data_IF_041396594514
#
_entry.id   IF_041396594514
#
_cell.length_a   1.000
_cell.length_b   1.000
_cell.length_c   1.000
_cell.angle_alpha   90.00
_cell.angle_beta   90.00
_cell.angle_gamma   90.00
#
_symmetry.space_group_name_H-M   'P 1'
#
loop_
_entity.id
_entity.type
_entity.pdbx_description
1 polymer ?
#
# COMPACT_ATOMS: atom_id res chain seq x y z
N UNK A 1 18.10 -4.66 -17.86
CA UNK A 1 18.18 -4.71 -15.92
C UNK A 1 19.32 -3.57 -15.72
N UNK A 2 18.56 -2.74 -15.39
CA UNK A 2 19.80 -1.68 -14.07
C UNK A 2 19.59 -1.60 -13.03
N UNK A 3 21.02 -1.21 -12.82
CA UNK A 3 21.08 -1.02 -10.91
C UNK A 3 21.06 0.40 -10.47
N UNK A 4 20.68 1.30 -11.37
CA UNK A 4 20.21 2.42 -10.94
C UNK A 4 21.83 2.88 -10.34
N UNK A 5 23.01 3.23 -10.91
CA UNK A 5 24.06 3.15 -10.20
C UNK A 5 24.76 5.10 -10.30
N UNK A 6 24.09 5.40 -11.44
CA UNK A 6 23.97 6.82 -11.98
C UNK A 6 23.05 7.44 -12.33
N UNK A 7 22.82 8.84 -11.33
CA UNK A 7 21.81 9.76 -11.88
C UNK A 7 21.38 9.85 -12.82
N UNK A 8 20.34 10.49 -13.53
CA UNK A 8 20.32 11.26 -14.54
C UNK A 8 20.79 12.05 -14.81
N UNK A 9 21.21 12.93 -15.54
CA UNK A 9 21.98 13.96 -16.14
C UNK A 9 21.19 15.08 -16.60
N UNK A 10 19.96 14.67 -18.01
CA UNK A 10 19.43 15.52 -18.47
C UNK A 10 17.74 15.87 -17.62
N UNK A 11 17.56 17.15 -17.79
CA UNK A 11 16.47 17.40 -17.12
C UNK A 11 15.01 17.36 -17.54
N UNK A 12 14.08 17.09 -16.86
CA UNK A 12 12.78 16.58 -17.10
C UNK A 12 11.83 18.00 -16.50
N UNK A 13 10.89 17.44 -16.85
CA UNK A 13 9.78 18.75 -16.81
C UNK A 13 8.97 18.38 -15.17
N UNK A 14 8.54 19.68 -14.73
CA UNK A 14 7.81 18.94 -13.43
C UNK A 14 6.84 18.15 -13.69
N UNK A 15 5.78 18.35 -14.42
CA UNK A 15 4.69 17.42 -14.34
C UNK A 15 5.22 15.93 -14.65
N UNK A 16 6.61 15.69 -15.60
CA UNK A 16 6.45 14.39 -15.61
C UNK A 16 7.71 13.83 -14.53
N UNK A 17 8.29 14.72 -13.52
CA UNK A 17 8.65 14.26 -12.19
C UNK A 17 7.88 13.84 -11.73
N UNK A 18 6.37 14.28 -11.45
CA UNK A 18 5.49 14.34 -10.81
C UNK A 18 4.62 12.59 -11.11
N UNK A 19 4.21 12.82 -12.19
CA UNK A 19 4.25 11.65 -12.97
C UNK A 19 5.10 9.96 -12.70
N UNK A 20 5.59 10.34 -13.09
CA UNK A 20 7.30 9.42 -12.63
C UNK A 20 7.05 8.88 -11.29
N UNK A 21 7.53 9.41 -10.65
CA UNK A 21 7.09 9.21 -9.37
C UNK A 21 6.19 8.51 -9.01
N UNK A 22 4.42 8.83 -9.49
CA UNK A 22 3.38 8.40 -8.48
C UNK A 22 3.31 6.84 -9.11
N UNK A 23 3.63 6.92 -10.79
CA UNK A 23 3.31 5.36 -11.38
C UNK A 23 4.78 4.50 -10.87
N UNK A 24 5.68 4.84 -10.55
CA UNK A 24 6.64 4.04 -9.84
C UNK A 24 5.88 3.56 -8.34
N UNK A 25 5.63 4.35 -7.59
CA UNK A 25 5.29 4.52 -6.41
C UNK A 25 3.72 3.30 -6.50
N UNK A 26 3.00 3.38 -7.24
CA UNK A 26 1.80 2.53 -7.72
C UNK A 26 2.10 0.98 -8.02
N UNK A 27 3.60 0.68 -8.55
CA UNK A 27 3.65 -0.47 -8.43
C UNK A 27 4.42 -0.69 -7.51
N UNK A 28 5.35 -0.25 -6.89
CA UNK A 28 6.24 -0.35 -6.00
C UNK A 28 4.71 -1.02 -4.48
N UNK A 29 3.61 0.04 -4.27
CA UNK A 29 2.56 -0.33 -3.85
C UNK A 29 1.77 -1.72 -4.21
N UNK A 30 1.82 -2.12 -5.18
CA UNK A 30 1.05 -3.18 -6.03
C UNK A 30 1.82 -4.63 -5.47
N UNK A 31 2.71 -4.82 -5.86
CA UNK A 31 3.92 -5.33 -4.75
C UNK A 31 3.65 -5.69 -3.72
N UNK A 32 3.78 -4.65 -2.64
CA UNK A 32 3.52 -4.72 -1.57
C UNK A 32 2.00 -5.35 -0.96
N UNK A 33 1.33 -4.78 -1.33
CA UNK A 33 -0.52 -5.47 -1.06
C UNK A 33 -0.57 -6.48 -1.98
N UNK A 34 0.21 -7.25 -2.69
CA UNK A 34 0.16 -8.46 -3.20
C UNK A 34 1.26 -9.67 -2.41
N UNK A 35 1.70 -9.24 -1.80
CA UNK A 35 2.92 -9.95 -0.70
C UNK A 35 2.01 -9.95 0.41
N UNK A 36 1.47 -8.83 0.85
CA UNK A 36 0.61 -8.99 2.11
C UNK A 36 -0.66 -9.71 2.11
N UNK A 37 -0.83 -9.79 1.32
CA UNK A 37 -2.24 -11.16 1.15
C UNK A 37 -1.71 -11.96 0.89
N UNK A 38 -0.38 -12.58 0.81
CA UNK A 38 -0.03 -13.38 0.89
C UNK A 38 -0.04 -14.60 -0.70
N UNK A 39 -0.07 -13.93 -1.59
CA UNK A 39 0.15 -13.94 -2.91
C UNK A 39 1.44 -14.35 -3.13
N UNK A 40 1.82 -15.61 -3.71
CA UNK A 40 3.22 -16.15 -4.07
C UNK A 40 3.33 -16.84 -5.61
N UNK A 41 4.61 -17.09 -5.98
CA UNK A 41 4.71 -17.88 -7.49
C UNK A 41 3.91 -16.62 -8.59
N UNK A 42 3.34 -17.92 -9.11
CA UNK A 42 2.65 -17.26 -10.56
C UNK A 42 1.69 -15.95 -10.22
N UNK A 43 0.78 -16.35 -9.00
CA UNK A 43 -0.42 -15.47 -9.22
C UNK A 43 0.26 -13.65 -8.37
N UNK A 44 1.24 -13.77 -7.98
CA UNK A 44 1.95 -12.32 -7.64
C UNK A 44 2.52 -11.85 -8.88
N UNK A 45 3.22 -12.99 -9.93
CA UNK A 45 4.06 -12.43 -11.12
C UNK A 45 2.93 -12.15 -12.07
N UNK A 46 1.76 -12.29 -12.36
CA UNK A 46 0.89 -11.94 -13.26
C UNK A 46 0.55 -10.70 -12.23
N UNK A 47 0.45 -10.06 -11.28
CA UNK A 47 -0.20 -8.73 -10.78
C UNK A 47 0.92 -7.50 -11.10
N UNK A 48 2.67 -8.12 -10.56
CA UNK A 48 3.25 -7.51 -11.10
C UNK A 48 3.83 -7.11 -12.74
N UNK A 49 3.13 -8.24 -13.45
CA UNK A 49 3.37 -7.90 -15.16
C UNK A 49 2.37 -6.66 -15.41
N UNK A 50 1.19 -7.19 -14.94
CA UNK A 50 0.05 -6.45 -15.10
C UNK A 50 0.07 -5.00 -14.57
N UNK A 51 0.65 -4.42 -13.54
CA UNK A 51 1.30 -3.44 -13.24
C UNK A 51 2.33 -2.34 -13.46
N UNK A 52 2.85 -3.29 -14.25
CA UNK A 52 4.45 -2.97 -14.68
C UNK A 52 4.18 -2.86 -16.46
N UNK A 53 3.65 -3.31 -16.90
CA UNK A 53 2.86 -2.91 -17.92
C UNK A 53 2.21 -1.66 -18.28
N UNK A 54 0.99 -1.15 -17.15
CA UNK A 54 0.23 -0.28 -16.87
C UNK A 54 1.10 1.01 -17.24
N UNK A 55 2.12 1.06 -15.96
CA UNK A 55 2.73 2.04 -15.40
C UNK A 55 4.39 2.27 -15.42
N UNK A 56 4.67 1.29 -16.00
CA UNK A 56 6.28 1.45 -16.46
C UNK A 56 6.33 0.51 -17.86
N UNK A 57 5.54 0.23 -19.31
CA UNK A 57 5.82 -0.47 -20.30
C UNK A 57 7.73 -0.08 -20.96
N UNK A 58 7.80 -1.41 -21.13
CA UNK A 58 9.00 -1.91 -22.00
C UNK A 58 9.76 -0.29 -23.18
N UNK A 59 8.54 0.22 -23.52
CA UNK A 59 8.62 1.49 -24.75
C UNK A 59 10.37 2.07 -23.95
N UNK A 60 11.10 2.97 -24.77
CA UNK A 60 11.88 3.73 -24.59
C UNK A 60 11.35 4.61 -23.57
N UNK A 61 10.27 5.28 -23.34
CA UNK A 61 9.58 6.26 -22.85
C UNK A 61 9.74 5.46 -21.23
N UNK A 62 9.01 3.95 -21.62
CA UNK A 62 8.97 3.68 -20.33
C UNK A 62 10.12 3.31 -19.55
N UNK A 63 11.36 2.97 -20.42
CA UNK A 63 12.75 2.87 -19.79
C UNK A 63 13.06 4.40 -19.01
N UNK A 64 12.54 5.67 -19.71
CA UNK A 64 13.66 6.68 -18.59
C UNK A 64 12.45 6.63 -17.77
N UNK A 65 11.34 6.56 -17.75
CA UNK A 65 10.21 7.24 -16.74
C UNK A 65 10.77 5.63 -15.60
N UNK A 66 10.99 4.42 -15.80
CA UNK A 66 11.76 3.21 -14.82
C UNK A 66 13.03 4.18 -13.61
N UNK A 67 13.82 4.88 -14.82
CA UNK A 67 15.18 5.18 -14.26
C UNK A 67 15.18 5.81 -13.54
N UNK A 68 13.89 7.27 -13.70
CA UNK A 68 14.08 8.56 -12.91
C UNK A 68 13.38 8.56 -12.20
N UNK A 69 12.30 7.69 -12.17
CA UNK A 69 11.06 7.15 -10.94
C UNK A 69 12.06 7.07 -9.46
N UNK A 70 13.11 6.33 -9.87
CA UNK A 70 13.38 5.34 -9.19
C UNK A 70 14.28 6.34 -8.43
N UNK A 71 14.98 7.20 -8.73
CA UNK A 71 15.95 8.38 -8.30
C UNK A 71 15.21 9.58 -7.72
N UNK A 72 14.15 9.59 -8.25
CA UNK A 72 13.15 10.36 -7.51
C UNK A 72 12.34 10.18 -5.90
N UNK A 73 11.90 8.44 -6.49
CA UNK A 73 11.75 8.22 -4.71
C UNK A 73 12.83 7.80 -3.96
N UNK A 74 14.38 7.62 -4.44
CA UNK A 74 15.37 7.74 -3.48
C UNK A 74 15.21 9.15 -2.64
N UNK A 75 14.48 10.18 -3.31
CA UNK A 75 14.73 11.40 -2.12
C UNK A 75 13.22 11.59 -1.68
N UNK A 76 12.12 10.93 -1.94
CA UNK A 76 11.21 11.11 -0.92
C UNK A 76 11.29 9.98 0.12
N UNK A 77 12.14 8.76 -0.05
CA UNK A 77 12.18 7.90 0.62
C UNK A 77 13.45 7.75 1.78
N UNK A 78 14.17 8.88 1.70
CA UNK A 78 15.40 8.59 2.42
C UNK A 78 15.13 9.16 3.68
N UNK A 79 14.17 9.75 3.88
CA UNK A 79 13.81 10.73 5.18
C UNK A 79 14.02 9.68 6.63
N UNK A 80 13.53 8.77 6.45
CA UNK A 80 12.78 7.84 7.87
C UNK A 80 13.78 6.53 7.63
N UNK A 81 14.50 5.43 8.52
CA UNK A 81 14.49 4.18 8.55
C UNK A 81 13.88 3.29 7.65
N UNK A 82 12.30 3.80 8.34
CA UNK A 82 10.77 2.70 7.85
C UNK A 82 11.17 3.13 6.43
N UNK A 83 10.79 4.01 6.29
CA UNK A 83 10.30 4.75 4.75
C UNK A 83 11.54 3.68 3.80
N UNK A 84 12.93 3.99 4.27
CA UNK A 84 14.18 3.06 3.52
C UNK A 84 14.06 1.73 3.50
N UNK A 85 13.81 1.13 4.37
CA UNK A 85 13.30 -0.46 4.18
C UNK A 85 12.51 -0.70 3.88
N UNK A 86 11.12 -0.12 3.57
CA UNK A 86 9.86 0.06 2.55
C UNK A 86 10.57 0.05 1.22
N UNK A 87 11.24 1.11 1.27
CA UNK A 87 11.32 1.10 -0.45
C UNK A 87 12.59 0.63 -0.95
N UNK A 88 13.55 0.03 -0.04
CA UNK A 88 14.51 -1.44 -0.74
C UNK A 88 13.55 -2.33 -0.99
N UNK A 89 12.57 -2.65 0.07
CA UNK A 89 12.30 -4.28 0.41
C UNK A 89 11.45 -4.44 -1.23
N UNK A 90 10.53 -3.51 -1.79
CA UNK A 90 9.59 -3.56 -2.57
C UNK A 90 10.43 -3.57 -3.80
N UNK A 91 11.29 -2.33 -3.97
CA UNK A 91 12.60 -2.76 -5.32
C UNK A 91 13.34 -3.38 -5.70
N UNK A 92 13.76 -4.58 -4.31
CA UNK A 92 14.64 -5.75 -4.30
C UNK A 92 13.66 -6.35 -5.00
N UNK A 93 12.16 -7.13 -4.58
CA UNK A 93 10.83 -7.55 -5.17
C UNK A 93 10.97 -7.48 -6.70
N UNK A 94 10.70 -6.15 -7.28
CA UNK A 94 10.66 -5.44 -8.28
C UNK A 94 11.88 -6.39 -9.16
N UNK A 95 13.33 -6.11 -8.45
CA UNK A 95 13.94 -6.48 -9.31
C UNK A 95 14.64 -7.71 -9.43
N UNK A 96 13.95 -8.84 -8.56
CA UNK A 96 14.08 -10.24 -8.73
C UNK A 96 12.94 -10.61 -9.31
N UNK A 97 11.59 -9.75 -9.33
CA UNK A 97 10.70 -10.74 -10.75
C UNK A 97 11.47 -9.66 -12.37
N UNK A 98 11.80 -8.94 -12.14
CA UNK A 98 12.47 -8.33 -13.71
C UNK A 98 13.84 -9.45 -14.06
N UNK A 99 15.03 -9.73 -12.82
CA UNK A 99 15.68 -10.76 -13.15
C UNK A 99 15.11 -11.97 -13.70
N UNK A 100 14.63 -12.72 -12.63
CA UNK A 100 13.83 -14.15 -13.30
C UNK A 100 13.17 -14.47 -14.72
N UNK A 101 12.74 -13.44 -14.81
CA UNK A 101 12.11 -12.86 -16.17
C UNK A 101 12.68 -12.58 -17.63
N UNK A 102 13.71 -12.01 -17.17
CA UNK A 102 14.84 -12.07 -18.46
C UNK A 102 14.90 -13.03 -19.23
N UNK A 103 15.70 -13.10 -19.71
CA UNK A 103 15.91 -13.90 -21.21
C UNK A 103 17.38 -14.54 -20.61
N UNK A 104 17.76 -15.95 -20.28
CA UNK A 104 18.15 -16.34 -20.16
C UNK A 104 19.71 -16.21 -20.72
N UNK A 105 20.27 -15.25 -21.83
CA UNK A 105 20.84 -14.67 -22.50
C UNK A 105 21.60 -13.65 -22.18
N UNK A 106 20.60 -12.30 -21.85
CA UNK A 106 20.67 -11.56 -21.21
C UNK A 106 20.90 -11.02 -19.95
N UNK A 107 20.39 -12.16 -18.89
CA UNK A 107 21.01 -12.52 -17.49
C UNK A 107 22.52 -12.74 -17.52
N UNK A 108 22.60 -14.06 -18.53
CA UNK A 108 24.04 -14.17 -18.73
C UNK A 108 25.25 -12.52 -19.11
N UNK A 109 24.31 -12.10 -19.85
CA UNK A 109 25.33 -10.73 -20.41
C UNK A 109 25.09 -9.66 -19.46
N UNK A 110 24.36 -9.45 -18.50
CA UNK A 110 24.39 -8.93 -17.55
C UNK A 110 25.31 -8.93 -16.14
N UNK A 111 25.41 -10.74 -15.76
CA UNK A 111 25.76 -11.12 -15.11
C UNK A 111 27.73 -11.03 -15.51
N UNK A 112 27.71 -11.09 -16.11
CA UNK A 112 29.37 -10.70 -17.13
C UNK A 112 29.82 -9.47 -17.12
N UNK A 113 28.99 -8.48 -17.95
CA UNK A 113 29.10 -7.13 -17.34
C UNK A 113 28.99 -6.31 -16.31
N UNK A 114 28.56 -7.18 -14.77
CA UNK A 114 28.99 -6.65 -13.76
C UNK A 114 30.04 -7.37 -12.67
N UNK A 115 30.73 -8.43 -14.06
CA UNK A 115 32.15 -9.22 -13.37
C UNK A 115 31.34 -10.44 -11.96
N UNK A 116 30.22 -10.77 -12.54
CA UNK A 116 30.07 -11.89 -11.20
C UNK A 116 29.83 -13.05 -12.84
N UNK A 117 31.33 -13.98 -12.47
CA UNK A 117 31.04 -15.30 -13.06
C UNK A 117 30.40 -16.19 -12.26
N UNK A 118 29.08 -16.02 -12.49
CA UNK A 118 28.11 -17.24 -12.40
C UNK A 118 27.79 -18.10 -13.41
N UNK A 119 27.84 -19.23 -13.66
CA UNK A 119 27.55 -20.27 -14.95
C UNK A 119 26.01 -20.94 -14.48
N UNK A 120 25.56 -20.67 -15.73
CA UNK A 120 24.00 -21.64 -15.32
C UNK A 120 24.73 -22.63 -15.59
N UNK A 121 24.21 -23.79 -15.18
CA UNK A 121 23.98 -25.21 -15.61
C UNK A 121 23.83 -25.86 -16.40
N UNK A 122 24.06 -26.68 -17.21
CA UNK A 122 23.52 -27.40 -18.20
C UNK A 122 22.60 -28.66 -18.10
N UNK A 123 21.85 -28.99 -18.86
CA UNK A 123 20.51 -29.77 -18.79
C UNK A 123 20.79 -30.77 -18.66
N UNK A 124 22.34 -31.63 -19.09
CA UNK A 124 22.84 -32.81 -18.29
C UNK A 124 23.23 -32.49 -16.94
N UNK A 125 24.23 -31.71 -16.73
CA UNK A 125 24.26 -31.36 -15.15
C UNK A 125 22.88 -31.18 -13.97
N UNK A 126 22.10 -30.45 -14.67
CA UNK A 126 20.82 -30.24 -14.00
C UNK A 126 20.06 -31.91 -13.74
N UNK A 127 19.88 -32.53 -14.81
CA UNK A 127 19.06 -33.70 -15.20
C UNK A 127 19.94 -34.65 -13.78
N UNK A 128 21.51 -34.87 -13.55
CA UNK A 128 22.37 -35.54 -12.51
C UNK A 128 21.70 -35.31 -11.14
N UNK A 129 21.78 -33.99 -10.96
CA UNK A 129 21.50 -33.21 -9.22
C UNK A 129 20.12 -32.50 -9.06
N UNK A 130 19.21 -33.31 -10.33
CA UNK A 130 17.55 -32.98 -9.90
C UNK A 130 17.25 -33.15 -8.52
N UNK A 131 17.19 -34.45 -8.28
CA UNK A 131 16.94 -35.04 -7.04
C UNK A 131 17.25 -34.56 -5.44
N UNK A 132 18.38 -34.24 -5.86
CA UNK A 132 19.60 -33.45 -4.50
C UNK A 132 19.19 -32.03 -4.84
N UNK A 133 19.19 -31.55 -5.70
CA UNK A 133 18.45 -29.85 -5.87
C UNK A 133 16.94 -29.44 -5.08
N UNK A 134 16.18 -31.06 -5.39
CA UNK A 134 14.86 -30.97 -4.77
C UNK A 134 14.59 -31.23 -3.42
N UNK A 135 15.59 -31.74 -3.00
CA UNK A 135 15.61 -32.13 -1.46
C UNK A 135 16.38 -30.58 -0.42
N UNK A 136 17.46 -29.92 -1.70
CA UNK A 136 17.42 -29.04 -0.97
C UNK A 136 16.42 -28.05 -0.85
N UNK A 137 15.90 -27.45 -1.60
CA UNK A 137 14.57 -26.86 -1.48
C UNK A 137 13.92 -26.80 -0.81
N UNK A 138 13.49 -25.46 0.20
CA UNK A 138 11.97 -25.53 1.01
C UNK A 138 10.73 -25.07 0.42
N UNK A 139 10.80 -25.08 -1.07
CA UNK A 139 9.32 -25.34 -2.39
C UNK A 139 9.12 -26.44 -1.99
N UNK A 140 8.23 -26.56 -2.22
CA UNK A 140 7.43 -27.97 -3.28
C UNK A 140 7.39 -27.77 -4.36
N UNK A 141 7.88 -29.22 -5.19
CA UNK A 141 8.00 -29.45 -6.23
C UNK A 141 6.90 -28.83 -7.63
N UNK A 142 7.37 -27.75 -7.85
CA UNK A 142 6.52 -27.25 -8.88
C UNK A 142 6.45 -27.92 -10.01
N UNK A 143 5.01 -28.39 -10.41
CA UNK A 143 4.68 -29.05 -11.82
C UNK A 143 5.57 -29.44 -12.95
N UNK A 144 5.58 -30.24 -14.37
CA UNK A 144 7.03 -30.32 -14.86
C UNK A 144 6.50 -29.26 -15.97
N UNK A 145 5.60 -28.71 -16.38
CA UNK A 145 5.37 -27.73 -16.91
C UNK A 145 5.75 -26.41 -17.49
N UNK A 146 6.97 -26.20 -16.61
CA UNK A 146 8.09 -25.10 -16.94
C UNK A 146 9.21 -25.65 -17.48
N UNK A 147 9.93 -25.67 -18.60
CA UNK A 147 11.19 -25.55 -18.56
C UNK A 147 12.12 -24.43 -18.51
N UNK A 148 12.43 -23.88 -17.37
CA UNK A 148 13.60 -23.00 -16.62
C UNK A 148 13.97 -22.81 -15.41
N UNK A 149 14.26 -23.90 -14.46
CA UNK A 149 14.58 -23.50 -13.25
C UNK A 149 16.43 -23.48 -13.98
N UNK A 150 16.50 -21.99 -13.98
CA UNK A 150 18.16 -21.55 -13.83
C UNK A 150 18.26 -22.11 -12.83
N UNK A 151 19.43 -22.65 -12.15
CA UNK A 151 20.18 -23.09 -11.29
C UNK A 151 21.41 -22.32 -11.78
N UNK A 152 22.14 -21.68 -11.15
CA UNK A 152 23.77 -21.21 -11.21
C UNK A 152 24.33 -21.76 -10.50
N UNK A 153 25.94 -22.42 -10.85
CA UNK A 153 26.83 -22.37 -10.24
C UNK A 153 27.65 -21.35 -9.22
N UNK A 154 27.59 -21.22 -8.12
CA UNK A 154 28.08 -20.11 -7.18
C UNK A 154 29.04 -20.52 -6.56
N UNK A 155 30.09 -20.18 -6.17
CA UNK A 155 31.32 -20.72 -4.85
C UNK A 155 30.46 -20.59 -3.12
N UNK A 156 30.67 -21.47 -2.49
CA UNK A 156 29.98 -21.61 -1.52
C UNK A 156 29.95 -20.38 -0.36
N UNK A 157 31.30 -20.14 -0.68
CA UNK A 157 32.06 -18.97 0.20
C UNK A 157 31.23 -17.74 -0.08
N UNK A 158 30.75 -17.52 -1.05
CA UNK A 158 29.93 -16.00 -1.85
C UNK A 158 28.12 -16.40 -1.20
N UNK A 159 27.89 -17.66 -1.07
CA UNK A 159 26.81 -18.13 -1.01
C UNK A 159 26.20 -18.46 0.82
N UNK A 160 27.50 -18.02 1.75
CA UNK A 160 26.97 -18.86 2.81
C UNK A 160 25.83 -18.80 4.00
N UNK A 161 24.75 -17.81 3.96
CA UNK A 161 23.66 -17.47 4.29
C UNK A 161 22.86 -18.49 3.57
N UNK A 162 22.88 -18.66 2.59
CA UNK A 162 22.12 -19.81 1.88
C UNK A 162 22.61 -21.23 2.23
N UNK A 163 23.55 -21.73 2.56
CA UNK A 163 24.35 -23.02 3.27
C UNK A 163 23.71 -22.76 4.82
N UNK A 164 24.46 -21.71 5.39
CA UNK A 164 23.71 -22.19 6.82
C UNK A 164 22.51 -22.37 7.14
N UNK A 165 21.46 -22.10 6.10
CA UNK A 165 20.13 -22.09 6.17
C UNK A 165 19.55 -23.41 5.50
N UNK A 166 20.51 -24.47 5.06
CA UNK A 166 20.54 -25.75 4.24
C UNK A 166 19.27 -25.29 3.09
N UNK A 167 19.54 -24.40 2.52
CA UNK A 167 18.56 -24.13 0.85
C UNK A 167 19.44 -24.31 -0.17
N UNK A 168 20.48 -25.06 -0.22
CA UNK A 168 20.96 -24.80 -1.58
C UNK A 168 21.60 -26.21 -1.83
N UNK A 169 22.02 -26.95 -2.36
CA UNK A 169 23.15 -27.89 -2.69
C UNK A 169 24.12 -27.71 -2.92
N UNK A 170 25.51 -28.45 -2.37
CA UNK A 170 26.69 -28.04 -2.37
C UNK A 170 27.51 -29.14 -3.00
N UNK A 171 28.39 -29.09 -4.36
CA UNK A 171 29.10 -30.55 -4.86
C UNK A 171 30.27 -29.83 -5.39
N UNK A 172 31.29 -30.39 -4.73
CA UNK A 172 32.59 -30.02 -5.17
C UNK A 172 33.69 -28.09 -4.79
N UNK A 173 33.03 -27.92 -3.49
CA UNK A 173 33.07 -26.53 -3.18
C UNK A 173 32.33 -25.56 -4.14
N UNK A 174 31.36 -26.03 -5.14
CA UNK A 174 30.49 -25.02 -5.78
C UNK A 174 28.89 -25.22 -4.94
N UNK A 175 28.48 -24.01 -4.91
CA UNK A 175 27.11 -24.05 -4.57
C UNK A 175 25.83 -23.99 -5.69
N UNK A 176 24.77 -24.44 -5.45
CA UNK A 176 23.99 -24.66 -6.88
C UNK A 176 22.66 -23.66 -6.32
N UNK A 177 22.45 -22.60 -6.80
CA UNK A 177 21.59 -21.31 -6.37
C UNK A 177 20.51 -21.22 -7.55
N UNK A 178 19.09 -21.70 -6.98
CA UNK A 178 17.92 -20.69 -7.94
C UNK A 178 18.16 -19.45 -8.20
N UNK A 179 18.18 -19.14 -9.69
CA UNK A 179 17.98 -17.52 -10.03
C UNK A 179 17.41 -17.09 -9.31
N UNK A 180 16.18 -17.16 -8.76
CA UNK A 180 15.00 -16.41 -7.76
C UNK A 180 16.13 -16.11 -6.50
N UNK A 181 16.58 -16.71 -6.04
CA UNK A 181 17.60 -16.53 -4.69
C UNK A 181 19.65 -16.34 -5.16
N UNK A 182 19.92 -16.00 -6.19
CA UNK A 182 21.03 -15.32 -6.92
C UNK A 182 20.77 -13.93 -7.02
N UNK A 183 19.49 -13.43 -6.87
CA UNK A 183 19.39 -11.83 -7.46
C UNK A 183 19.46 -11.25 -5.40
N UNK A 184 19.70 -12.03 -4.71
CA UNK A 184 19.55 -11.96 -2.92
C UNK A 184 21.10 -11.41 -3.22
N UNK A 185 21.87 -12.85 -3.64
CA UNK A 185 23.43 -13.08 -3.86
C UNK A 185 24.03 -11.84 -4.35
N UNK A 186 23.09 -11.32 -6.01
CA UNK A 186 23.80 -10.58 -6.36
C UNK A 186 23.79 -8.90 -5.57
N UNK A 187 22.91 -8.74 -5.14
CA UNK A 187 22.05 -7.44 -4.09
C UNK A 187 23.24 -7.39 -2.72
N UNK A 188 23.78 -8.39 -2.39
CA UNK A 188 24.87 -8.45 -1.37
C UNK A 188 26.17 -8.83 -1.54
N UNK A 189 26.69 -9.43 -2.96
CA UNK A 189 27.68 -10.05 -3.36
C UNK A 189 28.49 -8.66 -4.30
N UNK A 190 29.59 -8.42 -3.19
CA UNK A 190 30.03 -7.26 -4.01
C UNK A 190 31.64 -7.25 -4.76
N UNK A 191 31.86 -6.77 -5.73
CA UNK A 191 32.73 -6.90 -6.51
C UNK A 191 33.79 -6.23 -5.58
N UNK A 192 34.82 -7.20 -5.19
CA UNK A 192 36.16 -6.98 -4.31
C UNK A 192 37.27 -5.07 -4.61
N UNK A 193 36.68 -4.92 -5.74
CA UNK A 193 37.14 -3.79 -5.65
C UNK A 193 36.69 -2.24 -5.97
N UNK A 194 35.75 -1.96 -5.36
CA UNK A 194 35.22 -0.48 -5.25
C UNK A 194 35.15 -0.10 -3.30
N UNK A 195 36.23 0.74 -2.96
CA UNK A 195 35.56 0.91 -1.33
C UNK A 195 34.93 2.06 -1.48
N UNK A 196 33.21 1.22 -1.59
CA UNK A 196 32.23 1.91 -1.18
C UNK A 196 31.77 1.55 0.30
N UNK A 197 30.90 1.67 1.17
CA UNK A 197 30.61 1.22 2.31
C UNK A 197 29.59 0.32 1.58
N UNK A 198 28.98 -0.49 3.16
CA UNK A 198 27.80 -1.25 3.06
C UNK A 198 26.47 -0.99 2.05
N UNK A 199 25.28 -1.48 1.73
CA UNK A 199 24.40 -0.35 1.37
C UNK A 199 24.09 0.75 2.19
N UNK A 200 23.91 -0.12 4.15
CA UNK A 200 23.77 1.17 4.66
C UNK A 200 24.48 2.70 4.67
N UNK A 201 25.84 2.49 4.21
CA UNK A 201 26.14 3.52 4.72
C UNK A 201 26.83 4.19 3.12
N UNK A 202 26.83 3.41 1.81
CA UNK A 202 26.32 4.07 0.25
C UNK A 202 25.09 5.18 0.59
N UNK A 203 24.07 4.65 1.84
CA UNK A 203 23.06 5.26 1.48
C UNK A 203 23.34 6.22 2.69
N UNK A 204 23.83 6.10 3.83
CA UNK A 204 24.48 7.55 4.82
C UNK A 204 25.40 8.81 3.72
N UNK A 205 26.47 8.44 2.93
CA UNK A 205 27.15 9.22 2.23
C UNK A 205 26.39 10.16 0.96
N UNK A 206 25.06 9.26 0.57
CA UNK A 206 24.26 9.85 -0.55
C UNK A 206 22.95 10.45 0.19
N UNK A 207 22.90 10.33 1.65
CA UNK A 207 21.27 10.95 2.41
C UNK A 207 22.14 11.78 3.68
N UNK A 208 23.39 12.45 3.38
CA UNK A 208 23.54 13.93 3.61
C UNK A 208 22.16 14.86 4.25
N UNK A 209 22.50 15.47 5.00
CA UNK A 209 21.42 16.91 5.71
C UNK A 209 20.90 17.34 3.84
N UNK A 210 19.38 17.58 4.09
CA UNK A 210 19.51 18.71 2.47
C UNK A 210 20.17 19.76 2.13
N UNK A 211 20.36 19.32 0.90
CA UNK A 211 20.76 20.59 0.56
C UNK A 211 20.81 22.38 0.75
N UNK A 212 21.42 22.56 0.90
CA UNK A 212 21.21 24.47 1.84
C UNK A 212 19.96 25.09 1.25
N UNK A 213 18.90 25.89 1.87
CA UNK A 213 17.48 26.15 1.26
C UNK A 213 17.96 26.38 -0.24
N UNK A 214 17.21 25.62 -1.14
CA UNK A 214 17.39 25.39 -2.39
C UNK A 214 16.13 26.59 -2.80
N UNK A 215 16.16 27.08 -3.55
CA UNK A 215 15.40 28.63 -4.39
C UNK A 215 13.62 27.99 -4.15
N UNK A 216 12.79 29.48 -4.00
CA UNK A 216 11.35 28.47 -4.30
C UNK A 216 10.68 27.52 -4.85
N UNK A 217 11.63 26.93 -5.78
CA UNK A 217 11.21 25.64 -6.88
C UNK A 217 11.42 24.63 -6.19
N UNK A 218 12.36 24.57 -4.73
CA UNK A 218 12.59 23.17 -4.07
C UNK A 218 11.49 23.58 -2.70
N UNK A 219 10.95 24.58 -2.30
CA UNK A 219 10.15 24.64 -1.68
C UNK A 219 8.97 23.77 -1.70
N UNK A 220 8.46 24.03 -3.31
CA UNK A 220 6.93 23.30 -3.94
C UNK A 220 7.77 21.59 -3.88
N UNK A 221 8.90 21.28 -4.52
CA UNK A 221 9.47 19.82 -4.56
C UNK A 221 9.89 19.27 -2.84
N UNK A 222 9.60 19.93 -1.96
CA UNK A 222 9.59 19.51 -0.88
C UNK A 222 8.17 19.07 -0.69
N UNK A 223 7.65 19.67 -0.09
CA UNK A 223 6.28 19.75 0.16
C UNK A 223 5.73 18.49 -0.83
N UNK A 224 6.06 18.43 -2.06
CA UNK A 224 5.43 17.01 -3.20
C UNK A 224 5.86 15.84 -2.47
N UNK A 225 7.59 15.89 -2.35
CA UNK A 225 8.51 14.86 -1.84
C UNK A 225 7.75 14.50 -0.16
N UNK A 226 7.74 15.68 0.40
CA UNK A 226 6.67 15.06 1.82
C UNK A 226 5.27 14.51 1.60
N UNK A 227 4.53 15.10 0.65
CA UNK A 227 3.16 14.11 -0.03
C UNK A 227 3.12 12.69 -0.27
N UNK A 228 4.37 12.56 -1.04
CA UNK A 228 4.62 11.13 -1.65
C UNK A 228 4.89 9.84 -0.91
N UNK A 229 5.58 10.07 0.34
CA UNK A 229 5.40 9.27 1.57
C UNK A 229 4.28 9.01 1.94
N UNK A 230 3.20 10.01 2.51
CA UNK A 230 1.87 10.15 2.64
C UNK A 230 0.75 10.00 2.08
N UNK A 231 0.59 10.24 0.77
CA UNK A 231 -0.43 10.46 -0.16
C UNK A 231 -0.41 9.60 -0.56
N UNK A 232 -1.92 9.52 -0.81
CA UNK A 232 -2.97 8.25 -1.28
C UNK A 232 -2.83 8.30 -3.25
N UNK A 233 -2.17 7.14 -3.42
CA UNK A 233 -1.79 7.33 -4.99
C UNK A 233 -3.14 6.67 -5.96
N UNK A 234 -4.14 6.51 -5.89
CA UNK A 234 -5.47 6.26 -6.03
C UNK A 234 -6.60 6.79 -5.97
N UNK A 235 -7.85 6.93 -6.99
CA UNK A 235 -8.48 7.46 -7.14
C UNK A 235 -8.88 9.19 -6.78
N UNK A 236 -8.93 10.19 -7.24
CA UNK A 236 -9.00 11.29 -6.67
C UNK A 236 -10.30 11.50 -5.86
N UNK A 237 -10.96 11.58 -4.78
CA UNK A 237 -12.40 11.69 -4.00
C UNK A 237 -12.32 12.82 -3.62
N UNK A 238 -11.48 13.75 -4.12
CA UNK A 238 -11.57 15.77 -3.65
C UNK A 238 -13.02 16.59 -4.36
N UNK A 239 -13.68 15.43 -5.26
CA UNK A 239 -15.09 15.89 -5.62
C UNK A 239 -16.10 14.62 -5.55
N UNK A 240 -17.00 14.66 -5.51
CA UNK A 240 -18.57 13.64 -5.46
C UNK A 240 -18.45 13.30 -7.11
N UNK A 241 -18.31 12.23 -7.23
CA UNK A 241 -18.64 11.32 -8.73
C UNK A 241 -19.85 11.12 -8.96
N UNK A 242 -20.51 11.70 -10.06
CA UNK A 242 -21.91 11.85 -10.61
C UNK A 242 -22.56 10.71 -11.02
N UNK A 243 -23.11 10.11 -9.47
CA UNK A 243 -24.12 9.25 -10.18
C UNK A 243 -24.47 8.14 -8.68
N UNK A 244 -24.37 8.57 -7.22
CA UNK A 244 -24.52 8.19 -6.62
C UNK A 244 -25.31 8.91 -5.03
N UNK A 245 -25.91 9.61 -5.60
CA UNK A 245 -26.48 10.60 -4.46
C UNK A 245 -27.32 9.45 -3.51
N UNK A 246 -26.75 9.15 -2.43
CA UNK A 246 -27.52 8.56 -0.74
C UNK A 246 -28.38 9.42 -0.63
N UNK A 247 -29.45 9.13 -0.20
CA UNK A 247 -30.42 10.15 0.60
C UNK A 247 -30.22 10.36 2.01
N UNK A 248 -30.39 11.23 2.80
CA UNK A 248 -30.47 11.07 4.09
C UNK A 248 -31.49 9.97 4.97
N UNK A 249 -32.69 9.92 4.79
CA UNK A 249 -33.18 8.42 4.82
C UNK A 249 -32.79 6.90 4.56
N UNK A 250 -31.78 7.01 3.33
CA UNK A 250 -31.80 5.82 3.11
C UNK A 250 -30.28 5.70 4.34
N UNK A 251 -29.69 6.94 4.80
CA UNK A 251 -28.10 6.32 5.64
C UNK A 251 -28.13 5.11 6.77
N UNK A 252 -29.31 4.89 7.23
CA UNK A 252 -29.22 4.07 8.48
C UNK A 252 -29.09 2.53 7.73
N UNK A 253 -29.94 2.39 6.43
CA UNK A 253 -29.44 0.93 5.28
C UNK A 253 -28.56 1.09 4.98
N UNK A 254 -28.07 1.95 4.18
CA UNK A 254 -26.27 2.26 4.07
C UNK A 254 -25.29 2.04 4.09
N UNK A 255 -25.73 2.41 6.04
CA UNK A 255 -24.46 2.70 6.84
C UNK A 255 -23.94 0.88 7.33
N UNK A 256 -25.18 0.17 7.46
CA UNK A 256 -25.51 -1.06 7.51
C UNK A 256 -24.53 -1.73 6.35
N UNK A 257 -25.05 -1.60 5.40
CA UNK A 257 -24.74 -2.82 3.88
C UNK A 257 -23.67 -2.04 3.30
N UNK A 258 -23.09 -0.53 3.33
CA UNK A 258 -22.04 -0.36 2.20
C UNK A 258 -21.12 0.75 3.26
N UNK A 259 -21.31 1.23 4.49
CA UNK A 259 -19.83 1.45 4.90
C UNK A 259 -18.66 0.73 5.01
N UNK A 260 -17.34 1.10 4.97
CA UNK A 260 -16.47 0.35 6.29
C UNK A 260 -16.39 0.39 7.14
N UNK A 261 -15.65 -0.14 8.10
CA UNK A 261 -15.89 -0.31 9.72
C UNK A 261 -15.91 0.50 10.33
N UNK A 262 -15.08 1.60 9.81
CA UNK A 262 -14.60 3.33 10.02
C UNK A 262 -15.61 3.93 10.25
N UNK A 263 -16.39 4.56 9.05
CA UNK A 263 -17.33 4.96 8.90
C UNK A 263 -18.70 4.28 9.70
N UNK A 264 -18.88 2.97 9.49
CA UNK A 264 -19.98 2.44 10.08
C UNK A 264 -19.67 2.57 12.10
N UNK A 265 -18.77 2.33 12.60
CA UNK A 265 -18.89 2.65 14.14
C UNK A 265 -18.59 3.75 14.42
N UNK A 266 -18.52 5.23 13.48
CA UNK A 266 -18.74 6.61 13.73
C UNK A 266 -19.77 6.84 13.59
N UNK A 267 -20.73 6.34 12.45
CA UNK A 267 -22.58 6.51 12.27
C UNK A 267 -23.20 6.01 13.39
N UNK A 268 -22.68 4.55 13.98
CA UNK A 268 -23.00 3.50 15.35
C UNK A 268 -23.79 4.51 16.57
N UNK A 269 -22.08 5.08 16.87
CA UNK A 269 -21.35 6.13 18.22
C UNK A 269 -22.50 7.13 17.97
N UNK A 270 -23.01 7.73 16.53
CA UNK A 270 -23.34 9.40 16.71
C UNK A 270 -24.85 8.76 16.69
N UNK A 271 -25.69 7.65 16.16
CA UNK A 271 -26.93 7.23 16.47
C UNK A 271 -27.05 7.26 18.18
N UNK A 272 -26.15 6.84 18.42
CA UNK A 272 -26.43 6.32 20.01
C UNK A 272 -25.72 7.07 21.71
N UNK A 273 -25.20 8.18 21.00
CA UNK A 273 -24.98 9.03 21.61
C UNK A 273 -25.18 10.62 21.25
N UNK A 274 -25.75 10.58 20.17
CA UNK A 274 -26.39 11.85 19.63
C UNK A 274 -25.24 12.82 19.49
N UNK A 275 -23.82 12.37 19.38
CA UNK A 275 -22.74 13.66 19.46
C UNK A 275 -21.20 12.54 18.91
N UNK A 276 -20.64 13.65 18.54
CA UNK A 276 -19.29 12.98 17.59
C UNK A 276 -18.35 14.65 18.64
N UNK A 277 -17.18 13.68 18.72
CA UNK A 277 -15.48 15.16 18.58
C UNK A 277 -15.19 15.12 17.68
N UNK A 278 -13.86 16.07 17.35
CA UNK A 278 -14.26 17.24 16.56
C UNK A 278 -13.69 16.46 15.05
N UNK A 279 -12.48 15.33 15.60
CA UNK A 279 -11.58 14.35 14.55
C UNK A 279 -12.29 14.02 14.22
N UNK A 280 -13.63 13.06 14.34
CA UNK A 280 -14.72 11.94 13.70
C UNK A 280 -16.13 12.87 13.24
N UNK A 281 -15.91 14.20 13.78
CA UNK A 281 -17.06 15.03 12.46
C UNK A 281 -16.60 15.43 11.35
N UNK A 282 -14.82 15.43 11.65
CA UNK A 282 -14.15 15.68 9.92
C UNK A 282 -14.14 14.74 8.60
N UNK A 283 -13.48 13.64 9.99
CA UNK A 283 -13.29 12.18 8.82
C UNK A 283 -14.66 11.55 8.50
N UNK A 284 -15.85 11.37 9.21
CA UNK A 284 -16.78 11.15 8.70
C UNK A 284 -17.78 12.13 7.97
N UNK A 285 -17.63 13.83 8.09
CA UNK A 285 -18.45 14.48 7.54
C UNK A 285 -17.81 14.72 5.71
N UNK A 286 -16.40 14.77 5.85
CA UNK A 286 -15.36 14.28 4.59
C UNK A 286 -16.10 13.35 3.67
N UNK A 287 -16.47 11.90 4.48
CA UNK A 287 -16.22 11.07 3.62
C UNK A 287 -18.10 11.14 3.06
N UNK A 288 -18.87 11.72 4.08
CA UNK A 288 -20.84 11.81 3.47
C UNK A 288 -20.05 13.05 2.30
N UNK A 289 -19.54 13.84 2.78
CA UNK A 289 -19.64 14.78 1.46
C UNK A 289 -19.61 14.22 -0.04
N UNK A 290 -18.23 13.38 0.12
CA UNK A 290 -17.79 13.12 -1.18
C UNK A 290 -19.08 11.04 -1.78
N UNK A 291 -19.89 10.79 -0.78
CA UNK A 291 -21.23 9.99 -1.23
C UNK A 291 -21.87 10.27 -1.83
N UNK A 292 -21.92 11.57 -2.14
CA UNK A 292 -23.79 12.55 -2.84
C UNK A 292 -24.41 12.60 -1.95
N UNK A 293 -24.22 12.41 -0.60
CA UNK A 293 -25.64 13.47 0.37
C UNK A 293 -25.95 14.84 -0.49
N UNK A 294 -27.09 14.67 -0.95
CA UNK A 294 -27.30 15.57 -2.88
C UNK A 294 -26.83 16.69 -2.94
N UNK A 295 -25.68 16.95 -3.65
CA UNK A 295 -25.30 18.30 -4.50
C UNK A 295 -24.67 18.98 -4.54
N UNK A 296 -25.05 19.29 -2.86
CA UNK A 296 -24.08 20.31 -2.19
C UNK A 296 -25.01 20.28 -0.60
N UNK A 297 -23.81 19.43 -0.12
CA UNK A 297 -23.93 19.54 1.39
C UNK A 297 -23.12 21.14 1.44
N UNK A 298 -24.04 21.97 1.39
CA UNK A 298 -23.88 23.26 1.88
C UNK A 298 -23.31 22.94 3.40
N UNK A 299 -22.43 23.76 3.52
CA UNK A 299 -22.35 23.97 5.03
C UNK A 299 -23.65 23.67 6.22
N UNK A 300 -24.55 24.73 5.30
CA UNK A 300 -26.32 24.53 6.40
C UNK A 300 -27.00 23.08 6.20
N UNK A 301 -26.47 22.46 5.26
CA UNK A 301 -27.13 21.01 5.28
C UNK A 301 -26.27 20.26 6.23
N UNK A 302 -24.77 19.81 6.26
CA UNK A 302 -24.37 19.44 6.66
C UNK A 302 -24.59 19.76 8.41
N UNK A 303 -24.81 20.60 8.48
CA UNK A 303 -24.79 22.07 9.86
C UNK A 303 -26.07 21.08 10.36
N UNK A 304 -27.03 21.40 9.48
CA UNK A 304 -28.73 20.89 9.81
C UNK A 304 -28.82 18.90 10.54
N UNK A 305 -28.16 18.71 9.25
CA UNK A 305 -27.94 17.20 9.96
C UNK A 305 -27.29 16.69 11.34
N UNK A 306 -26.32 17.44 11.59
CA UNK A 306 -25.88 17.53 13.03
C UNK A 306 -26.62 17.97 13.88
N UNK A 307 -26.76 18.94 13.68
CA UNK A 307 -27.78 19.68 14.37
C UNK A 307 -29.17 18.95 14.88
N UNK A 308 -29.79 18.21 14.00
CA UNK A 308 -31.48 17.76 14.22
C UNK A 308 -30.84 16.22 15.06
N UNK A 309 -29.43 15.75 14.80
CA UNK A 309 -29.06 14.64 15.70
C UNK A 309 -28.65 15.06 16.92
N UNK A 310 -27.79 16.04 17.00
CA UNK A 310 -27.31 16.42 18.29
C UNK A 310 -28.58 16.64 19.27
N UNK A 311 -29.65 17.91 18.62
CA UNK A 311 -31.04 18.38 19.56
C UNK A 311 -31.48 17.01 19.95
N UNK A 312 -31.65 16.11 19.26
CA UNK A 312 -32.25 14.57 20.21
C UNK A 312 -31.85 14.06 21.22
N UNK A 313 -31.39 14.39 21.93
CA UNK A 313 -30.39 14.35 23.62
C UNK A 313 -30.62 15.66 24.18
N UNK A 314 -31.30 16.84 24.15
CA UNK A 314 -31.67 17.92 24.58
C UNK A 314 -30.67 18.92 24.54
N UNK A 315 -29.48 19.05 23.53
CA UNK A 315 -28.90 20.01 23.26
C UNK A 315 -29.70 21.20 22.32
N UNK A 316 -29.48 22.09 23.62
CA UNK A 316 -30.54 23.52 23.25
C UNK A 316 -29.44 23.98 21.54
N UNK A 317 -30.71 24.37 20.84
CA UNK A 317 -30.08 24.51 19.48
C UNK A 317 -28.80 25.45 19.35
N UNK A 318 -29.27 26.75 20.26
CA UNK A 318 -28.34 27.79 20.85
C UNK A 318 -27.17 27.41 20.88
N UNK A 319 -27.00 26.37 22.00
CA UNK A 319 -26.32 25.94 22.29
C UNK A 319 -25.11 25.58 20.76
N UNK A 320 -26.24 24.50 20.39
CA UNK A 320 -25.36 23.60 18.79
C UNK A 320 -24.85 24.93 17.85
N UNK A 321 -25.31 25.76 17.87
CA UNK A 321 -24.80 26.80 17.19
C UNK A 321 -23.44 27.74 17.50
N UNK A 322 -23.41 27.83 18.77
CA UNK A 322 -22.05 28.41 19.66
C UNK A 322 -21.06 27.37 19.71
N UNK A 323 -21.44 26.43 19.72
CA UNK A 323 -20.19 25.39 20.06
C UNK A 323 -19.76 24.45 18.60
N UNK A 324 -20.69 24.66 17.68
CA UNK A 324 -20.59 23.68 16.00
C UNK A 324 -21.07 24.38 15.53
N UNK A 325 -21.39 25.62 15.58
CA UNK A 325 -21.81 26.52 14.48
C UNK A 325 -21.11 27.25 13.34
N UNK A 326 -19.82 27.93 13.59
CA UNK A 326 -18.06 27.82 13.36
C UNK A 326 -18.15 26.52 12.90
N UNK A 327 -17.74 25.57 14.12
CA UNK A 327 -17.11 24.26 13.92
C UNK A 327 -17.86 22.65 13.51
N UNK A 328 -19.80 22.98 13.05
CA UNK A 328 -19.64 22.03 12.26
C UNK A 328 -18.43 21.79 11.02
N UNK A 329 -18.54 20.44 10.35
CA UNK A 329 -16.83 19.74 9.84
C UNK A 329 -16.61 21.08 8.74
N UNK A 330 -15.03 21.41 8.63
CA UNK A 330 -14.68 21.76 7.75
C UNK A 330 -15.01 21.97 6.30
N UNK A 331 -16.33 21.72 5.28
CA UNK A 331 -16.35 21.09 4.12
C UNK A 331 -16.26 22.44 3.13
N UNK A 332 -16.13 23.52 4.04
CA UNK A 332 -15.80 24.85 3.12
C UNK A 332 -15.72 25.95 4.52
N UNK A 333 -14.17 26.42 5.14
CA UNK A 333 -13.93 27.56 5.56
C UNK A 333 -14.30 28.65 4.72
N UNK A 334 -15.17 29.49 5.18
CA UNK A 334 -15.84 30.74 4.88
C UNK A 334 -14.66 32.02 5.15
N UNK A 335 -13.49 32.07 4.04
CA UNK A 335 -12.24 32.92 4.20
C UNK A 335 -11.19 32.22 3.32
N UNK A 336 -10.98 31.01 3.71
CA UNK A 336 -9.58 30.60 2.52
C UNK A 336 -11.07 29.46 1.68
N UNK A 337 -10.81 29.21 0.50
CA UNK A 337 -11.74 28.73 -0.21
C UNK A 337 -10.73 27.11 -0.11
N UNK A 338 -10.67 27.02 0.61
CA UNK A 338 -9.97 25.21 0.89
C UNK A 338 -11.04 24.11 0.86
N UNK A 339 -11.33 23.61 -0.38
CA UNK A 339 -12.59 22.83 -0.45
C UNK A 339 -11.69 21.78 0.15
N UNK A 340 -11.79 20.86 1.33
CA UNK A 340 -10.80 19.38 1.84
C UNK A 340 -11.52 18.26 1.09
N UNK A 341 -10.75 17.29 0.70
CA UNK A 341 -10.81 16.43 0.27
C UNK A 341 -11.16 15.12 1.80
N UNK A 342 -11.75 14.21 0.84
CA UNK A 342 -12.21 13.19 1.79
C UNK A 342 -10.32 12.60 2.23
N UNK A 343 -10.58 12.24 3.41
CA UNK A 343 -9.57 11.26 4.10
C UNK A 343 -9.25 9.88 3.32
N UNK A 344 -8.37 9.71 2.99
CA UNK A 344 -7.54 8.53 2.73
C UNK A 344 -7.27 7.22 3.87
N UNK A 345 -7.22 5.69 3.56
CA UNK A 345 -6.85 5.16 4.58
C UNK A 345 -5.72 5.45 5.12
N UNK A 346 -4.45 5.88 4.29
CA UNK A 346 -3.49 5.80 4.74
C UNK A 346 -3.15 7.39 5.68
N UNK A 347 -4.07 8.18 5.51
CA UNK A 347 -4.14 9.68 6.42
C UNK A 347 -4.87 9.03 7.67
N UNK A 348 -6.26 8.43 7.52
CA UNK A 348 -6.69 7.90 8.55
C UNK A 348 -5.90 7.15 10.02
N UNK A 349 -5.28 6.09 9.30
CA UNK A 349 -4.00 5.37 9.77
C UNK A 349 -3.24 5.87 10.68
N UNK A 350 -2.58 7.05 9.64
CA UNK A 350 -1.07 7.78 10.49
C UNK A 350 -1.40 8.97 11.19
N UNK A 351 -2.34 9.73 10.89
CA UNK A 351 -3.13 10.72 11.10
C UNK A 351 -3.60 10.64 12.66
N UNK A 352 -4.56 9.11 13.25
CA UNK A 352 -4.82 8.53 14.17
C UNK A 352 -4.20 8.76 15.37
N UNK A 353 -2.40 8.51 15.18
CA UNK A 353 -1.54 8.84 16.33
C UNK A 353 -1.65 10.36 17.13
N UNK A 354 -2.60 10.12 18.55
CA UNK A 354 -1.52 10.91 19.06
C UNK A 354 -0.60 10.70 20.02
N UNK A 355 0.25 11.44 20.96
CA UNK A 355 1.57 11.64 21.57
C UNK A 355 1.71 10.25 21.41
N UNK A 356 3.16 9.97 21.42
CA UNK A 356 3.51 8.34 21.90
C UNK A 356 2.98 7.82 23.01
N UNK A 357 2.68 8.32 23.82
CA UNK A 357 1.74 7.94 25.47
C UNK A 357 0.19 7.24 25.52
N UNK A 358 -0.20 7.28 23.96
CA UNK A 358 -1.40 6.75 23.20
C UNK A 358 -1.02 5.58 22.45
N UNK A 359 -0.09 4.90 21.66
CA UNK A 359 0.32 3.68 21.43
C UNK A 359 0.44 2.73 21.62
N UNK A 360 0.18 2.89 22.98
CA UNK A 360 0.38 1.73 23.91
C UNK A 360 -0.81 1.43 24.99
N UNK A 361 -1.90 2.10 24.94
CA UNK A 361 -3.08 1.70 25.21
C UNK A 361 -3.96 1.97 23.98
N UNK A 362 -4.90 0.90 23.46
CA UNK A 362 -6.16 1.81 22.62
C UNK A 362 -7.07 2.76 23.10
N UNK A 363 -6.39 3.98 23.03
CA UNK A 363 -7.01 5.33 23.72
C UNK A 363 -8.38 5.57 23.17
N UNK A 364 -7.86 5.51 22.31
CA UNK A 364 -9.22 6.61 21.19
C UNK A 364 -10.62 6.00 21.54
N UNK A 365 -10.83 5.10 22.38
CA UNK A 365 -12.40 4.57 22.67
C UNK A 365 -12.36 5.12 24.28
N UNK A 366 -11.23 4.89 24.83
CA UNK A 366 -11.65 5.41 26.44
C UNK A 366 -11.52 6.68 26.37
N UNK A 367 -10.69 7.45 25.68
CA UNK A 367 -10.86 8.81 25.63
C UNK A 367 -12.64 9.27 25.06
N UNK A 368 -13.01 8.60 24.35
CA UNK A 368 -14.38 8.94 23.59
C UNK A 368 -14.64 9.82 22.17
N UNK A 369 -12.95 9.50 21.73
CA UNK A 369 -12.90 9.64 20.74
C UNK A 369 -13.13 8.13 19.52
N UNK A 370 -13.73 7.96 18.55
CA UNK A 370 -14.43 7.03 17.87
C UNK A 370 -13.98 7.21 16.42
N UNK A 371 -12.87 7.97 16.04
CA UNK A 371 -12.52 8.03 14.98
C UNK A 371 -10.85 7.56 14.51
N UNK A 372 -10.51 7.25 13.28
CA UNK A 372 -9.43 6.45 13.00
C UNK A 372 -9.84 4.73 12.53
N UNK A 373 -8.77 4.58 12.38
CA UNK A 373 -8.61 3.04 11.54
C UNK A 373 -8.58 1.53 12.95
N UNK A 374 -10.46 1.18 12.78
CA UNK A 374 -10.74 0.33 13.70
C UNK A 374 -9.37 -0.66 13.55
N UNK A 375 -9.30 -1.42 12.27
CA UNK A 375 -8.29 -2.33 12.10
C UNK A 375 -6.76 -2.00 13.26
N UNK A 376 -6.36 -0.88 13.12
CA UNK A 376 -5.45 0.19 14.15
C UNK A 376 -5.67 0.04 15.20
N UNK A 377 -6.90 0.90 15.76
CA UNK A 377 -7.35 1.11 17.25
C UNK A 377 -7.64 0.45 17.78
N UNK A 378 -8.28 -0.97 17.34
CA UNK A 378 -9.17 -1.89 18.26
C UNK A 378 -8.01 -2.75 18.94
N UNK A 379 -7.83 -3.18 20.07
CA UNK A 379 -7.41 -4.49 20.33
C UNK A 379 -7.73 -6.12 20.00
N UNK A 380 -7.23 -6.69 20.11
CA UNK A 380 -7.58 -8.08 19.23
C UNK A 380 -8.99 -8.32 20.22
N UNK A 381 -8.89 -8.44 21.57
CA UNK A 381 -10.47 -8.82 21.74
C UNK A 381 -11.92 -7.99 21.26
N UNK A 382 -11.81 -6.93 21.29
CA UNK A 382 -12.67 -5.76 21.08
C UNK A 382 -12.80 -6.03 19.58
N UNK A 383 -11.66 -6.07 18.68
CA UNK A 383 -11.56 -6.13 17.00
C UNK A 383 -12.89 -7.80 16.80
N UNK A 384 -12.34 -8.94 17.72
CA UNK A 384 -12.94 -9.88 17.09
C UNK A 384 -14.92 -10.37 17.90
N UNK A 385 -14.89 -8.82 18.94
CA UNK A 385 -16.23 -9.13 18.98
C UNK A 385 -16.81 -8.21 18.43
N UNK A 386 -16.65 -7.33 17.63
CA UNK A 386 -16.89 -6.41 17.03
C UNK A 386 -17.25 -7.20 15.61
N UNK A 387 -16.65 -8.00 15.00
CA UNK A 387 -16.31 -8.72 13.42
C UNK A 387 -17.52 -10.13 14.02
N UNK A 388 -17.31 -10.47 15.08
CA UNK A 388 -18.84 -11.52 15.78
C UNK A 388 -20.33 -10.82 15.50
N UNK A 389 -20.21 -9.59 15.77
CA UNK A 389 -21.61 -8.95 16.50
C UNK A 389 -21.79 -8.65 14.42
N UNK A 390 -21.21 -8.41 13.55
CA UNK A 390 -21.34 -7.75 12.42
C UNK A 390 -20.97 -9.37 11.53
N UNK A 391 -21.77 -10.23 11.89
CA UNK A 391 -21.59 -11.76 11.21
C UNK A 391 -20.38 -11.81 10.54
N UNK A 392 -19.45 -12.03 10.81
CA UNK A 392 -18.14 -12.53 10.21
C UNK A 392 -17.62 -13.59 10.86
N UNK A 393 -17.61 -14.22 9.57
CA UNK A 393 -16.98 -15.78 9.79
C UNK A 393 -15.98 -16.61 10.79
N UNK A 394 -16.16 -17.27 11.22
CA UNK A 394 -14.44 -17.68 12.31
C UNK A 394 -13.43 -17.47 11.54
N UNK A 395 -13.95 -18.10 10.73
CA UNK A 395 -12.13 -18.36 9.59
C UNK A 395 -11.85 -16.68 9.54
N UNK A 396 -12.41 -16.46 8.50
CA UNK A 396 -12.37 -14.91 8.26
C UNK A 396 -11.95 -13.92 9.52
N UNK A 397 -12.50 -14.32 10.14
CA UNK A 397 -11.93 -12.91 11.61
C UNK A 397 -10.51 -13.54 12.33
N UNK A 398 -10.24 -14.89 11.85
CA UNK A 398 -8.89 -15.16 12.13
C UNK A 398 -7.60 -15.22 11.23
N UNK A 399 -8.39 -14.83 9.98
CA UNK A 399 -7.08 -14.01 8.84
C UNK A 399 -7.27 -12.45 9.14
N UNK A 400 -8.16 -11.87 9.07
CA UNK A 400 -8.23 -10.45 9.33
C UNK A 400 -7.62 -9.81 10.61
N UNK A 401 -7.64 -11.07 11.58
CA UNK A 401 -6.59 -10.17 13.21
C UNK A 401 -5.05 -10.84 12.66
N UNK A 402 -4.64 -11.82 11.70
CA UNK A 402 -3.27 -12.07 11.77
C UNK A 402 -3.09 -10.66 10.49
N UNK A 403 -3.69 -10.28 9.60
CA UNK A 403 -3.22 -9.31 9.04
C UNK A 403 -3.14 -7.80 9.62
N UNK A 404 -4.11 -7.71 10.31
CA UNK A 404 -4.17 -6.73 11.52
C UNK A 404 -2.35 -6.85 12.56
N UNK A 405 -2.43 -7.83 13.23
CA UNK A 405 -0.67 -7.98 13.87
C UNK A 405 0.38 -7.59 12.74
N UNK A 406 0.25 -8.35 11.50
CA UNK A 406 1.11 -7.69 10.67
C UNK A 406 1.47 -6.52 9.74
N UNK A 407 0.48 -5.43 11.41
CA UNK A 407 0.22 -3.98 10.58
C UNK A 407 -0.23 -3.80 9.16
N UNK A 408 -1.08 -4.77 8.48
CA UNK A 408 -1.71 -4.67 7.04
C UNK A 408 -3.26 -4.33 7.10
N UNK A 409 -3.94 -3.48 7.92
CA UNK A 409 -5.04 -2.70 7.93
C UNK A 409 -5.66 -2.40 6.92
N UNK A 410 -5.03 -1.86 5.62
CA UNK A 410 -5.85 -1.84 4.90
C UNK A 410 -6.26 -3.44 3.72
N UNK A 411 -5.56 -4.60 3.68
CA UNK A 411 -5.99 -5.90 3.26
C UNK A 411 -6.86 -6.03 4.51
N UNK A 412 -6.70 -6.01 5.93
CA UNK A 412 -7.57 -6.26 7.09
C UNK A 412 -9.10 -6.02 6.37
N UNK A 413 -9.35 -4.91 5.91
CA UNK A 413 -10.39 -4.42 5.71
C UNK A 413 -11.02 -4.65 4.73
N UNK A 414 -9.97 -5.09 3.18
CA UNK A 414 -10.39 -5.81 2.09
C UNK A 414 -11.45 -7.09 2.59
N UNK A 415 -10.45 -7.99 3.47
CA UNK A 415 -10.98 -9.16 3.80
C UNK A 415 -12.31 -9.06 4.35
N UNK A 416 -12.46 -7.86 5.11
CA UNK A 416 -13.96 -7.61 5.96
C UNK A 416 -15.16 -6.94 4.77
N UNK A 417 -14.37 -6.84 3.85
CA UNK A 417 -15.29 -6.27 2.62
C UNK A 417 -15.96 -8.28 2.06
N UNK A 418 -15.08 -8.61 1.91
CA UNK A 418 -15.42 -9.90 1.40
C UNK A 418 -16.55 -10.83 1.90
N UNK A 419 -16.04 -10.87 3.50
CA UNK A 419 -16.87 -11.98 4.24
C UNK A 419 -18.10 -10.72 4.35
N UNK A 420 -18.64 -9.52 3.92
CA UNK A 420 -19.90 -9.17 4.30
C UNK A 420 -20.16 -9.58 2.56
N UNK A 421 -19.65 -9.26 1.55
CA UNK A 421 -19.80 -8.74 0.13
C UNK A 421 -19.64 -10.36 -0.44
N UNK A 422 -20.34 -11.58 0.24
CA UNK A 422 -20.23 -13.14 -0.29
C UNK A 422 -19.89 -13.07 -1.90
N UNK A 423 -19.21 -13.46 -2.65
CA UNK A 423 -18.96 -13.74 -3.79
C UNK A 423 -18.08 -12.56 -4.81
N UNK A 424 -18.18 -11.66 -3.59
CA UNK A 424 -17.25 -10.17 -4.18
C UNK A 424 -15.60 -10.91 -4.38
N UNK A 425 -14.87 -10.20 -5.22
CA UNK A 425 -13.34 -10.55 -5.00
C UNK A 425 -12.67 -8.84 -5.09
N UNK A 426 -13.17 -8.53 -4.05
CA UNK A 426 -12.12 -7.00 -3.63
C UNK A 426 -11.11 -6.97 -3.71
N UNK A 427 -10.92 -8.02 -2.95
CA UNK A 427 -9.46 -8.44 -2.85
C UNK A 427 -8.12 -8.55 -4.53
N UNK A 428 -9.41 -8.11 -5.23
CA UNK A 428 -8.72 -8.02 -7.16
C UNK A 428 -8.65 -6.95 -7.74
N UNK A 429 -9.01 -6.24 -7.04
CA UNK A 429 -8.88 -4.65 -7.14
C UNK A 429 -7.79 -4.20 -7.94
N UNK A 430 -7.85 -3.29 -8.74
CA UNK A 430 -6.27 -3.64 -9.76
C UNK A 430 -5.06 -2.69 -8.66
N UNK A 431 -5.52 -1.77 -7.67
CA UNK A 431 -4.32 -1.27 -6.59
C UNK A 431 -4.40 -2.46 -5.30
N UNK A 432 -4.74 -3.60 -5.15
CA UNK A 432 -4.36 -4.91 -4.46
C UNK A 432 -5.04 -4.88 -3.28
N UNK A 433 -6.40 -3.87 -3.06
CA UNK A 433 -6.64 -3.48 -1.83
C UNK A 433 -7.72 -2.19 -1.59
N UNK A 434 -7.92 -1.72 -0.39
CA UNK A 434 -9.12 -0.86 -0.31
C UNK A 434 -8.39 0.36 0.10
N UNK A 435 -7.89 1.49 -1.10
CA UNK A 435 -6.91 2.10 -0.08
C UNK A 435 -7.55 3.83 0.32
N UNK A 436 -9.15 3.76 -0.10
CA UNK A 436 -9.81 4.88 0.19
C UNK A 436 -11.07 4.54 0.82
N UNK A 437 -11.66 4.78 1.96
CA UNK A 437 -13.49 4.36 2.63
C UNK A 437 -14.31 4.72 1.52
N UNK A 438 -14.49 6.27 0.87
CA UNK A 438 -15.40 6.26 -0.72
C UNK A 438 -15.09 5.03 -1.44
N UNK A 439 -13.69 4.55 -1.80
CA UNK A 439 -13.60 3.64 -2.81
C UNK A 439 -13.91 2.34 -2.34
N UNK A 440 -14.14 2.10 -0.81
CA UNK A 440 -15.18 0.56 -0.19
C UNK A 440 -16.43 1.38 -0.60
N UNK A 441 -17.03 2.38 -0.36
CA UNK A 441 -18.12 2.71 -0.30
C UNK A 441 -18.78 2.41 -1.96
N UNK A 442 -18.30 2.92 -2.74
CA UNK A 442 -18.17 3.03 -3.98
C UNK A 442 -18.79 1.47 -5.14
N UNK A 443 -17.40 0.71 -4.40
CA UNK A 443 -17.69 -1.26 -4.56
C UNK A 443 -18.68 -1.52 -4.06
N UNK A 444 -18.86 -1.33 -2.70
CA UNK A 444 -20.16 -1.76 -2.45
C UNK A 444 -21.20 -1.68 -2.97
N UNK A 445 -21.55 -0.10 -3.12
CA UNK A 445 -22.78 0.09 -4.11
C UNK A 445 -22.89 -0.31 -5.32
N UNK A 446 -21.80 -0.69 -6.09
CA UNK A 446 -21.81 -1.56 -7.04
C UNK A 446 -22.03 -3.25 -6.57
N UNK A 447 -21.76 -3.38 -6.14
CA UNK A 447 -21.98 -4.61 -5.86
C UNK A 447 -23.79 -5.11 -5.31
N UNK A 448 -24.03 -3.95 -4.76
CA UNK A 448 -25.92 -4.11 -4.78
C UNK A 448 -26.36 -3.32 -5.95
N UNK A 449 -26.22 -2.54 -6.84
CA UNK A 449 -26.59 -2.47 -7.87
C UNK A 449 -27.40 -3.61 -8.38
N UNK A 450 -28.76 -3.25 -9.04
CA UNK A 450 -29.17 -4.16 -10.47
C UNK A 450 -27.92 -4.85 -11.35
N UNK A 451 -27.61 -6.01 -11.61
CA UNK A 451 -26.81 -5.87 -12.78
C UNK A 451 -27.71 -6.18 -13.83
N UNK A 452 -27.88 -4.96 -14.59
CA UNK A 452 -28.70 -4.69 -15.66
C UNK A 452 -28.22 -6.56 -16.45
N UNK A 453 -29.44 -7.37 -16.93
CA UNK A 453 -29.58 -8.69 -17.08
C UNK A 453 -28.89 -8.05 -19.04
N UNK A 454 -27.88 -8.85 -19.81
CA UNK A 454 -27.62 -7.85 -20.43
C UNK A 454 -28.45 -8.78 -21.40
N UNK A 455 -29.14 -8.16 -22.27
CA UNK A 455 -29.96 -8.42 -23.51
C UNK A 455 -29.05 -9.00 -24.58
#
# INVERSE_FOLDING_TARGET
LSMYELPPAEPISVSEFEEFAYDRLRLLSTIELARAKGLKGAELEARIRKARDEFMPLSPTGLIKDYYSHFILRLAYCRSEDLRRWFLQNELELFKWRFVNNPPEDRAAWLRAKGLQYEAISRDEYEEIKEELHQASPQPPSPPSRPRALHYKVAFEEVVDLVRQRRVYLRGGSAFVPAADLVSIVATARPPRLPLPSPTSLLASVFTPPPPPLSHKADRLASFLEGLATQYVGDDYSRPRSGSAVSLADLPTVSRRSFPLCMHNMHAKLLETKHLKHSARQQFGLFLKTIGLPKRLSCEESTAFFRAEFTKKGMAADKFMRDYGYGAPPLHRLGKRQDWSAMSCGKIINSSTPSIVSSLLGANAAAGEHHGCPFRNYDEGQMRATLQQMQVGAQDVQYILDKVRGQHYQVACGKFFEARHKGSTLIETDLGGINHPNQYFEESQKFFAPKDEAA
#
